data_IF_385520717873
#
_entry.id   IF_385520717873
#
_cell.length_a   1.000
_cell.length_b   1.000
_cell.length_c   1.000
_cell.angle_alpha   90.00
_cell.angle_beta   90.00
_cell.angle_gamma   90.00
#
_symmetry.space_group_name_H-M   'P 1'
#
loop_
_entity.id
_entity.type
_entity.pdbx_description
1 polymer ?
#
# COMPACT_ATOMS: atom_id res chain seq x y z
N UNK A 1 7.02 -7.92 -9.18
CA UNK A 1 7.02 -6.54 -9.88
C UNK A 1 6.99 -5.75 -8.10
N UNK A 2 8.23 -4.73 -8.17
CA UNK A 2 8.02 -4.23 -6.32
C UNK A 2 7.47 -2.64 -6.15
N UNK A 3 6.53 -2.91 -5.30
CA UNK A 3 5.47 -1.95 -4.77
C UNK A 3 6.03 -1.54 -3.46
N UNK A 4 5.87 -0.06 -3.59
CA UNK A 4 5.79 0.34 -2.24
C UNK A 4 4.52 0.26 -1.58
N UNK A 5 4.34 0.44 -0.23
CA UNK A 5 3.00 0.57 0.37
C UNK A 5 3.25 1.60 1.59
N UNK A 6 1.82 2.07 1.82
CA UNK A 6 1.80 3.23 2.72
C UNK A 6 1.18 2.45 4.17
N UNK A 7 1.22 2.94 5.29
CA UNK A 7 0.52 2.15 6.42
C UNK A 7 -0.91 2.06 6.20
N UNK A 8 -1.67 2.56 6.19
CA UNK A 8 -3.06 2.67 5.79
C UNK A 8 -3.72 1.45 4.73
N UNK A 9 -3.31 1.62 3.72
CA UNK A 9 -3.38 0.48 2.75
C UNK A 9 -2.80 -0.49 2.93
N UNK A 10 -1.36 -0.92 3.95
CA UNK A 10 -0.48 -2.61 4.01
C UNK A 10 -1.62 -2.33 5.76
N UNK A 11 -1.85 -1.86 6.13
CA UNK A 11 -2.64 -2.03 7.49
C UNK A 11 -4.31 -2.91 7.46
N UNK A 12 -4.69 -2.50 5.77
CA UNK A 12 -6.24 -3.03 5.54
C UNK A 12 -5.69 -4.34 5.03
N UNK A 13 -4.92 -4.59 3.98
CA UNK A 13 -4.40 -5.62 3.96
C UNK A 13 -4.22 -6.93 4.46
N UNK A 14 -3.89 -6.37 5.80
CA UNK A 14 -3.50 -7.05 7.02
C UNK A 14 -4.29 -7.47 8.31
N UNK A 15 -5.44 -7.07 7.85
CA UNK A 15 -6.87 -6.82 8.88
C UNK A 15 -8.09 -7.75 8.06
N UNK A 16 -8.07 -7.93 6.96
CA UNK A 16 -9.16 -8.32 6.37
C UNK A 16 -8.69 -9.42 5.50
N UNK A 17 -9.47 -10.94 5.75
CA UNK A 17 -9.35 -12.24 5.53
C UNK A 17 -10.41 -12.67 4.24
N UNK A 18 -9.89 -13.59 2.99
CA UNK A 18 -10.60 -14.01 2.13
C UNK A 18 -10.82 -15.64 2.40
N UNK A 19 -11.85 -16.55 2.35
CA UNK A 19 -11.06 -17.69 2.87
C UNK A 19 -10.46 -18.30 3.60
N UNK A 20 -10.21 -17.26 4.68
CA UNK A 20 -9.40 -18.01 6.30
C UNK A 20 -8.13 -17.22 5.85
N UNK A 21 -7.37 -16.57 4.75
CA UNK A 21 -6.29 -16.33 4.54
C UNK A 21 -6.15 -14.63 4.06
N UNK A 22 -5.12 -13.95 4.98
CA UNK A 22 -5.29 -12.27 4.79
C UNK A 22 -5.23 -11.91 3.52
N UNK A 23 -5.72 -10.80 3.23
CA UNK A 23 -5.68 -10.21 1.97
C UNK A 23 -4.34 -10.08 1.60
N UNK A 24 -3.42 -9.38 2.54
CA UNK A 24 -1.85 -9.28 2.81
C UNK A 24 -1.13 -10.35 1.88
N UNK A 25 -1.67 -11.79 2.41
CA UNK A 25 -1.06 -12.69 2.08
C UNK A 25 -1.19 -13.21 0.39
N UNK A 26 -2.26 -12.50 -0.49
CA UNK A 26 -2.70 -12.43 -1.53
C UNK A 26 -1.72 -11.85 -2.42
N UNK A 27 -1.94 -10.52 -1.61
CA UNK A 27 -0.99 -9.23 -2.51
C UNK A 27 0.64 -9.50 -2.81
N UNK A 28 1.26 -10.42 -1.43
CA UNK A 28 2.33 -11.05 -1.36
C UNK A 28 2.44 -12.40 -2.42
N UNK A 29 1.60 -12.59 -2.86
CA UNK A 29 1.65 -13.90 -4.04
C UNK A 29 1.78 -12.78 -5.44
N UNK A 30 1.42 -12.00 -5.28
CA UNK A 30 1.62 -10.94 -7.00
C UNK A 30 2.48 -10.12 -7.17
N UNK A 31 2.88 -9.65 -5.81
CA UNK A 31 3.43 -8.35 -5.37
C UNK A 31 4.98 -8.69 -4.81
N UNK A 32 6.47 -8.23 -4.94
CA UNK A 32 7.22 -7.58 -3.80
C UNK A 32 6.55 -6.45 -3.47
N UNK A 33 6.73 -6.59 -1.96
CA UNK A 33 6.49 -5.13 -1.04
C UNK A 33 7.62 -4.75 -0.30
N UNK A 34 8.14 -3.16 -0.63
CA UNK A 34 8.79 -2.50 0.31
C UNK A 34 8.15 -1.54 0.99
N UNK A 35 8.94 -1.13 1.94
CA UNK A 35 8.40 -0.01 2.88
C UNK A 35 9.98 0.29 3.41
N UNK A 36 9.16 1.64 3.93
CA UNK A 36 10.65 2.46 4.82
C UNK A 36 10.45 1.86 6.59
N UNK A 37 11.04 2.34 7.19
CA UNK A 37 11.31 2.36 8.41
C UNK A 37 10.15 3.25 9.18
N UNK A 38 9.74 4.24 8.94
CA UNK A 38 8.88 4.94 9.25
C UNK A 38 7.78 4.62 9.19
N UNK A 39 7.67 3.59 8.22
CA UNK A 39 6.01 3.36 7.98
C UNK A 39 6.14 1.66 8.68
N UNK A 40 7.08 0.87 8.60
CA UNK A 40 7.31 -0.32 9.98
C UNK A 40 6.91 0.21 11.14
N UNK A 41 7.76 1.15 11.74
CA UNK A 41 7.72 2.14 12.94
C UNK A 41 6.15 2.16 13.45
N UNK A 42 5.45 2.69 12.56
CA UNK A 42 3.96 2.64 12.61
C UNK A 42 3.17 1.62 12.42
N UNK A 43 3.27 0.89 11.73
CA UNK A 43 2.52 -0.05 11.31
C UNK A 43 2.36 -1.53 12.54
N UNK A 44 3.69 -1.55 12.90
CA UNK A 44 4.17 -2.76 13.88
C UNK A 44 4.87 -2.12 14.79
N UNK A 45 5.54 -1.55 15.37
CA UNK A 45 6.30 -0.86 16.62
C UNK A 45 5.27 -0.13 17.77
N UNK A 46 4.40 1.09 16.82
CA UNK A 46 3.15 1.64 17.43
C UNK A 46 1.93 0.68 17.59
N UNK A 47 1.66 -0.12 16.08
CA UNK A 47 0.78 -1.16 16.29
C UNK A 47 0.76 -2.43 17.56
N UNK A 48 1.71 -2.85 17.56
CA UNK A 48 2.04 -3.72 19.08
C UNK A 48 1.90 -3.25 20.17
N UNK A 49 2.85 -1.99 20.25
CA UNK A 49 2.45 -1.12 21.28
C UNK A 49 1.27 -1.06 21.97
N UNK A 50 -0.06 -0.69 20.80
CA UNK A 50 -1.47 -0.37 20.65
C UNK A 50 -2.22 -1.45 20.75
N UNK A 51 -1.65 -2.73 21.09
CA UNK A 51 -2.24 -4.39 20.99
C UNK A 51 -3.11 -4.56 19.49
N UNK A 52 -2.68 -3.82 18.03
CA UNK A 52 -3.59 -4.38 17.08
C UNK A 52 -2.87 -5.24 16.56
N UNK A 53 -3.78 -6.15 16.08
CA UNK A 53 -3.67 -7.68 16.05
C UNK A 53 -3.03 -7.93 14.59
N UNK A 54 -3.49 -7.13 13.62
CA UNK A 54 -2.55 -6.34 12.28
C UNK A 54 -1.26 -6.68 12.18
N UNK A 55 -0.91 -5.75 13.76
CA UNK A 55 0.26 -5.24 13.83
C UNK A 55 1.64 -6.69 13.80
N UNK A 56 0.88 -7.39 14.49
CA UNK A 56 1.61 -8.81 14.39
C UNK A 56 1.81 -9.89 13.11
N UNK A 57 0.60 -9.61 12.23
CA UNK A 57 0.64 -10.29 10.93
C UNK A 57 1.90 -9.53 9.83
N UNK A 58 1.98 -8.36 10.02
CA UNK A 58 2.87 -7.85 8.96
C UNK A 58 4.41 -7.84 9.85
N UNK A 59 4.58 -7.78 11.09
CA UNK A 59 5.82 -7.75 11.79
C UNK A 59 6.08 -9.53 10.95
N UNK A 60 5.16 -10.50 11.16
CA UNK A 60 5.97 -11.92 10.77
C UNK A 60 6.29 -11.78 9.22
N UNK A 61 5.40 -11.23 8.05
CA UNK A 61 6.00 -11.41 6.76
C UNK A 61 7.32 -10.37 7.21
N UNK A 62 7.81 -8.95 7.55
CA UNK A 62 9.01 -8.69 7.68
C UNK A 62 9.77 -9.22 7.98
N UNK A 63 10.14 -10.55 9.23
CA UNK A 63 10.63 -11.19 9.86
C UNK A 63 11.10 -12.18 8.80
N UNK A 64 10.01 -12.76 8.59
CA UNK A 64 10.39 -14.02 6.99
C UNK A 64 11.24 -13.45 5.93
N UNK A 65 10.86 -11.84 5.72
CA UNK A 65 11.58 -11.31 4.54
C UNK A 65 10.76 -11.54 3.47
N UNK A 66 9.27 -11.47 3.50
CA UNK A 66 8.36 -11.97 2.79
C UNK A 66 8.10 -9.64 2.53
N UNK A 67 8.11 -9.19 3.15
CA UNK A 67 8.00 -7.78 3.09
C UNK A 67 9.69 -7.03 3.30
N UNK A 68 9.92 -6.71 2.69
CA UNK A 68 11.66 -5.68 2.38
C UNK A 68 11.14 -4.19 3.55
N UNK A 69 11.92 -3.94 4.26
CA UNK A 69 12.25 -2.47 5.22
C UNK A 69 13.78 -1.95 4.52
N UNK A 70 13.60 -0.75 3.94
CA UNK A 70 14.57 0.14 3.96
C UNK A 70 14.30 1.71 4.59
N UNK A 71 15.51 1.69 5.12
CA UNK A 71 15.99 3.18 5.55
C UNK A 71 16.22 3.87 4.37
N UNK A 72 15.50 5.32 4.84
CA UNK A 72 15.67 6.04 3.26
C UNK A 72 16.36 7.40 4.07
N UNK A 73 17.56 8.22 3.39
CA UNK A 73 17.90 9.38 3.97
C UNK A 73 17.04 10.20 3.46
N UNK A 74 16.56 11.73 4.56
CA UNK A 74 15.82 13.12 3.43
C UNK A 74 16.94 13.02 2.49
N UNK A 75 16.02 14.21 1.80
CA UNK A 75 16.47 14.74 0.67
C UNK A 75 16.76 16.39 0.94
N UNK A 76 16.93 16.96 -0.06
CA UNK A 76 17.55 18.23 -0.32
C UNK A 76 16.52 19.26 1.14
N UNK A 77 16.89 19.71 1.82
CA UNK A 77 16.11 21.18 2.47
C UNK A 77 14.95 21.79 1.89
N UNK A 78 15.37 22.04 0.88
CA UNK A 78 13.98 23.03 -0.10
C UNK A 78 12.91 22.09 -0.04
N UNK A 79 13.44 20.54 -0.56
CA UNK A 79 12.19 19.64 -0.77
C UNK A 79 11.71 19.17 0.51
N UNK A 80 12.31 18.92 1.40
CA UNK A 80 11.88 18.64 2.97
C UNK A 80 11.00 19.77 3.24
N UNK A 81 11.06 21.16 2.98
CA UNK A 81 10.09 22.10 3.18
C UNK A 81 8.83 22.50 3.02
N UNK A 82 9.08 21.77 1.31
CA UNK A 82 8.23 21.94 0.09
C UNK A 82 7.19 20.53 0.62
N UNK A 83 7.67 19.25 1.42
CA UNK A 83 6.75 18.20 1.86
C UNK A 83 6.31 18.81 3.24
N UNK A 84 6.91 19.49 4.11
CA UNK A 84 6.34 20.37 5.06
C UNK A 84 4.73 20.88 4.73
N UNK A 85 5.54 21.92 3.90
CA UNK A 85 3.95 22.66 3.50
C UNK A 85 2.87 21.76 3.29
N UNK A 86 2.70 20.96 2.17
CA UNK A 86 1.87 20.03 1.82
C UNK A 86 1.19 19.39 3.25
N UNK A 87 1.78 19.45 4.21
CA UNK A 87 1.28 19.12 5.84
C UNK A 87 1.37 17.43 6.21
N UNK A 88 2.13 16.93 5.18
CA UNK A 88 2.91 15.23 5.13
C UNK A 88 3.00 15.16 6.76
N UNK A 89 2.64 13.90 7.16
CA UNK A 89 3.33 13.14 8.48
C UNK A 89 4.39 12.78 7.93
N UNK A 90 5.53 12.55 9.07
CA UNK A 90 6.77 11.34 8.83
C UNK A 90 6.66 10.51 8.00
N UNK A 91 5.74 9.56 8.27
CA UNK A 91 5.46 8.48 7.59
C UNK A 91 5.64 8.77 5.82
N UNK A 92 4.32 9.59 5.80
CA UNK A 92 4.04 10.15 4.30
C UNK A 92 4.91 10.82 3.81
N UNK A 93 6.25 11.33 4.40
CA UNK A 93 7.48 11.87 3.66
C UNK A 93 8.60 10.63 3.35
N UNK A 94 8.42 9.93 4.23
CA UNK A 94 9.33 8.98 4.14
C UNK A 94 8.76 8.09 3.00
N UNK A 95 7.13 7.85 2.87
CA UNK A 95 6.93 7.15 1.64
C UNK A 95 7.28 8.16 0.09
N UNK A 96 7.35 9.39 0.40
CA UNK A 96 7.41 10.22 -1.22
C UNK A 96 8.89 9.76 -1.59
N UNK A 97 9.84 9.73 -0.08
CA UNK A 97 11.50 9.97 0.04
C UNK A 97 11.59 8.10 -0.68
N UNK A 98 11.56 7.11 -0.08
CA UNK A 98 11.34 5.77 -0.75
C UNK A 98 11.04 5.85 -2.20
N UNK A 99 10.12 6.24 -2.72
CA UNK A 99 9.95 6.33 -3.89
C UNK A 99 10.34 7.13 -4.96
N UNK A 100 10.76 8.34 -4.32
CA UNK A 100 11.89 8.91 -5.10
C UNK A 100 13.59 8.73 -5.27
N UNK A 101 13.79 8.00 -4.38
CA UNK A 101 15.21 7.14 -4.35
C UNK A 101 15.36 5.60 -4.58
N UNK A 102 14.39 4.91 -4.90
CA UNK A 102 14.25 3.64 -5.29
C UNK A 102 13.87 3.50 -6.97
N UNK A 103 14.37 3.39 -7.87
CA UNK A 103 14.21 3.43 -9.33
C UNK A 103 14.29 2.21 -9.53
N UNK A 104 14.32 0.99 -8.57
CA UNK A 104 13.52 -0.15 -8.69
C UNK A 104 12.07 -0.46 -8.22
N UNK A 105 11.26 0.66 -7.39
CA UNK A 105 9.83 0.77 -6.76
C UNK A 105 9.11 1.13 -8.33
N UNK A 106 8.22 0.03 -9.02
CA UNK A 106 7.35 0.63 -9.92
C UNK A 106 6.16 1.24 -9.11
N UNK A 107 5.66 1.21 -8.56
CA UNK A 107 4.54 2.17 -7.77
C UNK A 107 4.37 2.53 -6.69
N UNK A 108 3.45 3.21 -5.83
CA UNK A 108 3.30 3.01 -4.76
C UNK A 108 2.22 2.92 -4.59
N UNK A 109 1.26 2.13 -3.29
CA UNK A 109 0.45 1.64 -2.90
C UNK A 109 -0.32 2.33 -2.26
N UNK A 110 -1.41 3.65 -2.70
CA UNK A 110 -1.74 4.28 -1.04
C UNK A 110 -3.33 4.38 -0.94
N UNK A 111 -3.87 4.68 0.07
CA UNK A 111 -5.65 4.91 0.12
C UNK A 111 -5.47 6.32 0.52
N UNK A 112 -4.59 7.32 0.93
CA UNK A 112 -4.43 8.68 1.22
C UNK A 112 -4.07 9.21 -0.16
N UNK A 113 -5.51 10.29 -0.47
CA UNK A 113 -5.56 10.74 -1.13
C UNK A 113 -4.32 12.38 -1.40
N UNK A 114 -4.13 12.98 -0.45
CA UNK A 114 -2.84 13.56 -0.24
C UNK A 114 -1.38 13.31 -0.83
N UNK A 115 -1.37 12.02 -0.04
CA UNK A 115 -0.12 11.39 -0.79
C UNK A 115 -0.21 10.95 -2.02
N UNK A 116 -1.28 10.53 -2.49
CA UNK A 116 -1.40 10.44 -4.17
C UNK A 116 -1.07 11.27 -4.97
N UNK A 117 -1.63 12.77 -4.45
CA UNK A 117 -1.33 13.81 -5.37
C UNK A 117 -0.15 14.48 -5.02
N UNK A 118 0.78 13.94 -3.92
CA UNK A 118 1.64 14.64 -3.74
C UNK A 118 2.97 13.96 -4.78
N UNK A 119 2.71 12.33 -4.54
CA UNK A 119 3.68 10.87 -5.04
C UNK A 119 3.09 11.49 -6.77
N UNK A 120 2.08 11.63 -7.42
CA UNK A 120 2.01 12.27 -8.88
C UNK A 120 2.50 13.72 -9.37
N UNK A 121 2.79 14.45 -8.34
CA UNK A 121 3.41 15.65 -8.59
C UNK A 121 5.04 15.34 -8.72
N UNK A 122 5.11 14.46 -7.77
CA UNK A 122 6.46 13.73 -8.21
C UNK A 122 6.61 13.45 -9.59
N UNK A 123 6.03 13.00 -9.91
CA UNK A 123 6.27 11.60 -11.60
C UNK A 123 6.26 10.45 -11.46
N UNK A 124 5.74 10.37 -10.22
CA UNK A 124 5.60 8.53 -9.88
C UNK A 124 4.38 8.11 -10.05
N UNK A 125 4.19 6.81 -10.19
CA UNK A 125 3.17 5.82 -10.49
C UNK A 125 2.67 5.58 -9.48
N UNK A 126 0.84 5.60 -9.17
CA UNK A 126 0.31 5.56 -7.93
C UNK A 126 -0.80 4.88 -8.07
N UNK A 127 -0.73 3.79 -7.15
CA UNK A 127 -2.24 3.33 -7.36
C UNK A 127 -2.68 3.21 -6.09
N UNK A 128 -4.47 3.38 -5.81
CA UNK A 128 -4.80 3.08 -5.07
C UNK A 128 -5.17 1.16 -4.87
N UNK A 129 -5.11 0.68 -3.44
CA UNK A 129 -5.27 -0.59 -3.14
C UNK A 129 -6.26 -1.11 -4.46
N UNK A 130 -7.73 -0.88 -4.65
CA UNK A 130 -8.87 -1.13 -5.81
C UNK A 130 -8.48 -1.43 -6.92
N UNK A 131 -7.24 -0.21 -7.15
CA UNK A 131 -6.64 0.12 -8.65
C UNK A 131 -5.61 -1.15 -8.35
N UNK A 132 -4.75 -1.31 -8.20
CA UNK A 132 -3.62 -2.55 -7.57
C UNK A 132 -4.21 -3.47 -7.66
N UNK A 133 -5.45 -4.22 -7.10
CA UNK A 133 -5.88 -5.45 -7.31
C UNK A 133 -6.86 -5.61 -8.58
N UNK A 134 -7.25 -4.49 -9.18
CA UNK A 134 -7.66 -4.65 -10.51
C UNK A 134 -6.43 -4.80 -11.73
N UNK A 135 -5.72 -4.70 -11.47
CA UNK A 135 -4.06 -4.51 -12.22
C UNK A 135 -3.58 -5.40 -11.93
N UNK A 136 -3.54 -6.64 -11.18
CA UNK A 136 -2.92 -7.83 -10.78
C UNK A 136 -4.40 -8.40 -11.98
N UNK A 137 -5.24 -8.44 -11.90
CA UNK A 137 -6.21 -9.06 -12.64
C UNK A 137 -5.93 -9.35 -13.96
N UNK A 138 -5.69 -7.99 -14.60
CA UNK A 138 -5.60 -7.53 -15.62
C UNK A 138 -3.69 -8.22 -16.25
N UNK A 139 -3.30 -8.22 -15.53
CA UNK A 139 -1.86 -8.76 -16.08
C UNK A 139 -2.12 -10.00 -15.25
N UNK A 140 -3.38 -10.81 -15.32
CA UNK A 140 -2.79 -11.98 -15.03
C UNK A 140 -2.91 -13.02 -14.10
N UNK A 141 -1.94 -11.95 -13.16
CA UNK A 141 -1.54 -12.61 -11.83
C UNK A 141 -2.53 -12.70 -10.44
N UNK A 142 -3.59 -11.99 -10.91
CA UNK A 142 -5.27 -13.01 -10.12
C UNK A 142 -6.10 -13.10 -10.98
N UNK A 143 -6.75 -13.78 -10.61
CA UNK A 143 -8.06 -14.56 -11.74
C UNK A 143 -8.94 -13.86 -10.89
N UNK A 144 -9.95 -13.19 -11.78
CA UNK A 144 -10.99 -12.17 -11.67
C UNK A 144 -11.84 -12.77 -10.23
N UNK A 145 -12.22 -14.13 -9.97
CA UNK A 145 -12.94 -13.94 -8.84
C UNK A 145 -12.23 -13.89 -7.57
N UNK A 146 -11.04 -14.21 -7.53
CA UNK A 146 -10.27 -13.79 -6.14
C UNK A 146 -10.29 -12.15 -6.35
N UNK A 147 -9.78 -11.65 -7.26
CA UNK A 147 -9.60 -10.26 -7.55
C UNK A 147 -10.81 -9.16 -6.93
N UNK A 148 -12.56 -10.20 -7.15
CA UNK A 148 -13.51 -9.61 -6.92
C UNK A 148 -13.93 -10.06 -4.91
N UNK A 149 -13.48 -10.89 -4.97
CA UNK A 149 -13.69 -11.53 -3.49
C UNK A 149 -12.85 -10.31 -2.35
N UNK A 150 -11.62 -10.18 -3.24
CA UNK A 150 -10.52 -9.17 -2.58
C UNK A 150 -10.95 -7.87 -1.92
N UNK A 151 -11.87 -7.56 -3.52
CA UNK A 151 -12.00 -6.12 -3.22
C UNK A 151 -13.56 -6.14 -2.40
N UNK A 152 -14.30 -7.00 -2.34
CA UNK A 152 -15.30 -7.14 -1.52
C UNK A 152 -15.30 -7.05 0.21
N UNK A 153 -13.94 -8.03 0.49
CA UNK A 153 -12.98 -7.97 1.76
C UNK A 153 -13.10 -6.95 2.08
N UNK A 154 -12.04 -5.93 1.48
CA UNK A 154 -11.57 -4.52 2.04
C UNK A 154 -12.46 -3.60 1.70
N UNK A 155 -13.67 -3.83 1.12
CA UNK A 155 -14.92 -2.69 1.32
C UNK A 155 -15.19 -1.95 2.49
N UNK A 156 -15.35 -2.60 3.56
CA UNK A 156 -15.56 -1.65 4.65
C UNK A 156 -14.88 -0.74 5.26
N UNK A 157 -13.96 -0.31 4.45
CA UNK A 157 -12.54 0.11 4.85
C UNK A 157 -12.31 1.25 3.89
N UNK A 158 -13.05 1.24 2.56
CA UNK A 158 -12.92 1.97 1.54
C UNK A 158 -13.91 2.36 0.82
N UNK A 159 -13.75 4.17 0.17
CA UNK A 159 -15.40 4.63 -0.50
C UNK A 159 -15.93 3.41 -1.10
N UNK A 160 -17.27 3.56 -0.60
CA UNK A 160 -17.89 2.94 -1.93
C UNK A 160 -17.60 2.80 -3.46
N UNK A 161 -17.30 4.18 -3.44
CA UNK A 161 -17.83 4.57 -5.21
C UNK A 161 -16.48 3.73 -5.51
N UNK A 162 -14.95 3.81 -4.93
CA UNK A 162 -13.87 3.29 -5.70
C UNK A 162 -14.44 1.51 -5.99
N UNK A 163 -14.76 0.65 -4.66
CA UNK A 163 -14.79 -0.47 -5.03
C UNK A 163 -15.69 -1.20 -5.61
N UNK A 164 -16.98 -0.41 -6.11
CA UNK A 164 -18.26 -0.45 -6.98
C UNK A 164 -17.82 -0.06 -8.21
N UNK A 165 -17.07 0.88 -8.85
CA UNK A 165 -16.25 1.52 -10.11
C UNK A 165 -15.39 0.02 -10.09
N UNK A 166 -14.19 -0.61 -9.55
CA UNK A 166 -13.55 -1.68 -9.09
C UNK A 166 -14.07 -2.96 -10.24
N UNK A 167 -15.39 -3.26 -9.65
CA UNK A 167 -16.11 -4.16 -9.46
C UNK A 167 -16.53 -4.43 -11.30
N UNK A 168 -17.35 -2.95 -11.43
CA UNK A 168 -17.62 -3.13 -12.95
C UNK A 168 -16.22 -3.07 -13.92
N UNK A 169 -15.53 -2.49 -13.46
CA UNK A 169 -14.25 -3.01 -13.98
C UNK A 169 -14.08 -4.59 -14.48
N UNK A 170 -13.63 -5.19 -13.34
CA UNK A 170 -13.06 -6.55 -13.59
C UNK A 170 -14.33 -7.36 -13.75
N UNK A 171 -15.90 -6.92 -14.28
CA UNK A 171 -16.86 -7.04 -15.06
C UNK A 171 -16.93 -7.14 -16.12
N UNK A 172 -15.93 -5.97 -16.81
CA UNK A 172 -15.88 -5.71 -18.09
C UNK A 172 -17.36 -4.91 -18.36
N UNK A 173 -17.64 -4.34 -17.80
CA UNK A 173 -18.58 -3.53 -17.28
C UNK A 173 -18.70 -2.53 -18.16
N UNK A 174 -17.53 -1.37 -17.51
CA UNK A 174 -16.63 -0.16 -17.64
C UNK A 174 -15.57 -0.13 -18.15
#
# INVERSE_FOLDING_TARGET
MMHQWDATSLITCAKFQVDGRLVLDYVLDVANIVLSTEIQRETVDAGLAGGYPDAVEIKARIDSGRIEVRAVPRLSTPFEEVLDLYGLQEGDKAVVRLSLQSPDVEATVTDDRLLFVVLRRCGREVLFLPDFLEKSVGDGALDAASGQKLLLAVRPRLPAGFIEHSLRRLEGVI
#
